data_IF_221014241846
#
_entry.id   IF_221014241846
#
_cell.length_a   1.000
_cell.length_b   1.000
_cell.length_c   1.000
_cell.angle_alpha   90.00
_cell.angle_beta   90.00
_cell.angle_gamma   90.00
#
_symmetry.space_group_name_H-M   'P 1'
#
loop_
_entity.id
_entity.type
_entity.pdbx_description
1 polymer ?
#
# COMPACT_ATOMS: atom_id res chain seq x y z
N UNK A 1 -33.44 -36.87 -1.64
CA UNK A 1 -31.84 -36.33 -1.38
C UNK A 1 -31.52 -35.10 -2.85
N UNK A 2 -31.81 -34.37 -2.57
CA UNK A 2 -31.44 -33.24 -3.47
C UNK A 2 -30.35 -32.09 -2.27
N UNK A 3 -29.35 -31.71 -3.96
CA UNK A 3 -27.94 -31.21 -3.35
C UNK A 3 -28.13 -29.56 -3.00
N UNK A 4 -27.58 -28.90 -2.22
CA UNK A 4 -28.36 -27.78 -1.76
C UNK A 4 -26.93 -26.74 -1.99
N UNK A 5 -26.25 -26.89 -2.69
CA UNK A 5 -25.16 -25.89 -3.04
C UNK A 5 -25.36 -25.27 -4.60
N UNK A 6 -26.62 -24.44 -3.94
CA UNK A 6 -26.80 -22.96 -4.71
C UNK A 6 -27.46 -22.22 -3.87
N UNK A 7 -26.87 -21.66 -3.07
CA UNK A 7 -27.71 -20.27 -2.53
C UNK A 7 -26.82 -18.85 -2.57
N UNK A 8 -26.48 -17.99 -3.48
CA UNK A 8 -25.90 -17.13 -3.80
C UNK A 8 -25.83 -15.94 -2.35
N UNK A 9 -24.44 -15.50 -2.22
CA UNK A 9 -24.20 -14.31 -1.71
C UNK A 9 -23.28 -13.78 -2.63
N UNK A 10 -23.64 -12.97 -3.77
CA UNK A 10 -23.55 -11.78 -4.53
C UNK A 10 -23.16 -10.49 -3.52
N UNK A 11 -22.59 -11.03 -2.67
CA UNK A 11 -22.24 -9.36 -2.01
C UNK A 11 -21.47 -8.81 -2.81
N UNK A 12 -22.16 -7.59 -3.58
CA UNK A 12 -21.57 -6.46 -3.93
C UNK A 12 -20.34 -5.92 -2.85
N UNK A 13 -18.98 -6.06 -3.11
CA UNK A 13 -18.29 -5.17 -2.25
C UNK A 13 -18.12 -3.81 -2.78
N UNK A 14 -19.09 -3.33 -1.26
CA UNK A 14 -19.51 -1.99 -1.00
C UNK A 14 -18.92 -1.14 -1.87
N UNK A 15 -19.07 -0.16 -3.03
CA UNK A 15 -18.65 1.07 -3.01
C UNK A 15 -17.69 1.53 -2.19
N UNK A 16 -17.86 1.69 -0.85
CA UNK A 16 -17.64 2.13 0.76
C UNK A 16 -16.24 1.13 1.09
N UNK A 17 -16.15 0.06 0.23
CA UNK A 17 -14.73 -0.76 0.98
C UNK A 17 -13.49 0.16 -0.30
N UNK A 18 -14.05 -0.16 -1.77
CA UNK A 18 -13.18 0.78 -2.38
C UNK A 18 -12.75 2.23 -2.28
N UNK A 19 -13.59 2.92 -1.75
CA UNK A 19 -13.41 4.19 -1.40
C UNK A 19 -13.38 4.34 0.28
N UNK A 20 -13.45 3.11 1.01
CA UNK A 20 -12.89 3.69 2.55
C UNK A 20 -12.88 5.00 2.65
N UNK A 21 -14.46 4.89 3.69
CA UNK A 21 -14.34 5.57 4.83
C UNK A 21 -12.93 5.20 5.71
N UNK A 22 -12.44 6.29 6.08
CA UNK A 22 -11.06 5.53 7.01
C UNK A 22 -11.40 4.98 8.27
N UNK A 23 -10.98 3.84 7.81
CA UNK A 23 -11.34 2.30 8.63
C UNK A 23 -10.45 2.81 9.80
N UNK A 24 -10.99 3.22 10.95
CA UNK A 24 -10.81 3.58 12.54
C UNK A 24 -9.35 4.34 12.55
N UNK A 25 -9.36 5.37 13.28
CA UNK A 25 -8.32 5.87 14.50
C UNK A 25 -7.77 7.69 13.91
N UNK A 26 -8.42 7.78 12.25
CA UNK A 26 -8.12 9.30 12.15
C UNK A 26 -6.73 9.71 12.34
N UNK A 27 -5.55 9.04 12.10
CA UNK A 27 -4.40 9.42 12.32
C UNK A 27 -4.09 9.96 10.67
N UNK A 28 -3.29 10.84 10.01
CA UNK A 28 -2.81 10.60 9.03
C UNK A 28 -1.20 10.10 9.23
N UNK A 29 -0.82 8.94 7.74
CA UNK A 29 -0.07 8.33 7.56
C UNK A 29 0.93 9.51 7.36
N UNK A 30 1.73 9.79 7.57
CA UNK A 30 3.15 10.91 6.82
C UNK A 30 4.27 10.56 7.41
N UNK A 31 5.08 10.62 6.59
CA UNK A 31 6.45 10.14 6.40
C UNK A 31 7.52 11.27 6.94
N UNK A 32 8.47 10.95 7.52
CA UNK A 32 9.60 11.66 8.04
C UNK A 32 10.78 11.24 7.28
N UNK A 33 11.29 12.03 6.84
CA UNK A 33 12.71 11.72 6.12
C UNK A 33 13.32 12.82 5.69
N UNK A 34 14.69 12.89 5.81
CA UNK A 34 16.04 14.24 4.95
C UNK A 34 15.71 13.94 3.23
N UNK A 35 15.34 13.11 2.90
CA UNK A 35 15.38 12.40 1.34
C UNK A 35 14.09 13.20 0.61
N UNK A 36 14.52 12.94 -0.40
CA UNK A 36 13.51 13.33 -1.61
C UNK A 36 13.33 12.42 -2.76
N UNK A 37 12.31 12.40 -3.07
CA UNK A 37 11.53 11.24 -4.70
C UNK A 37 12.74 11.70 -5.87
N UNK A 38 13.89 11.00 -5.86
CA UNK A 38 14.63 11.34 -6.89
C UNK A 38 15.15 10.32 -8.19
N UNK A 39 15.79 10.38 -9.19
CA UNK A 39 15.75 9.47 -10.26
C UNK A 39 14.37 9.40 -11.06
N UNK A 40 14.39 8.45 -11.18
CA UNK A 40 13.10 7.70 -11.51
C UNK A 40 11.73 7.82 -10.45
N UNK A 41 12.34 7.65 -9.52
CA UNK A 41 11.45 7.56 -8.48
C UNK A 41 9.56 8.34 -8.15
N UNK A 42 10.30 9.77 -8.88
CA UNK A 42 9.32 10.48 -8.80
C UNK A 42 7.66 9.87 -9.75
N UNK A 43 8.34 9.52 -10.76
CA UNK A 43 7.55 8.99 -11.88
C UNK A 43 6.65 7.65 -11.38
N UNK A 44 7.33 7.09 -11.17
CA UNK A 44 7.17 5.68 -10.38
C UNK A 44 5.74 5.89 -9.26
N UNK A 45 6.30 6.37 -8.22
CA UNK A 45 5.27 6.89 -7.72
C UNK A 45 3.91 7.28 -8.44
N UNK A 46 3.56 8.45 -9.16
CA UNK A 46 2.77 9.19 -9.92
C UNK A 46 1.99 8.00 -10.85
N UNK A 47 2.65 7.18 -11.68
CA UNK A 47 1.76 6.20 -12.18
C UNK A 47 1.10 5.33 -11.23
N UNK A 48 1.64 4.55 -10.42
CA UNK A 48 1.29 3.84 -9.44
C UNK A 48 -0.08 4.13 -8.59
N UNK A 49 0.00 5.27 -8.20
CA UNK A 49 -0.95 6.38 -7.68
C UNK A 49 -2.07 6.29 -8.39
N UNK A 50 -1.67 7.14 -9.90
CA UNK A 50 -2.46 6.57 -10.78
C UNK A 50 -3.70 5.75 -10.93
N UNK A 51 -2.88 4.36 -11.31
CA UNK A 51 -3.46 3.39 -11.35
C UNK A 51 -4.25 2.93 -9.95
N UNK A 52 -3.66 2.96 -8.90
CA UNK A 52 -4.63 3.04 -7.60
C UNK A 52 -6.05 3.62 -7.95
N UNK A 53 -5.70 5.33 -7.91
CA UNK A 53 -7.02 5.79 -7.95
C UNK A 53 -7.82 5.24 -9.46
N UNK A 54 -7.49 4.75 -10.25
CA UNK A 54 -8.17 4.58 -11.80
C UNK A 54 -8.67 2.79 -11.41
N UNK A 55 -8.40 1.72 -10.03
CA UNK A 55 -8.66 0.96 -9.90
C UNK A 55 -8.39 -0.04 -10.18
N UNK A 56 -7.08 -0.17 -10.79
CA UNK A 56 -6.24 -0.92 -11.32
C UNK A 56 -5.78 -2.00 -9.92
N UNK A 57 -5.91 -2.89 -9.61
CA UNK A 57 -6.25 -3.71 -8.60
C UNK A 57 -4.73 -4.44 -8.90
N UNK A 58 -4.20 -4.88 -10.16
CA UNK A 58 -2.39 -5.53 -10.02
C UNK A 58 -1.76 -4.51 -10.85
N UNK A 59 -0.62 -4.31 -10.01
CA UNK A 59 0.70 -3.25 -10.94
C UNK A 59 1.68 -3.74 -10.10
N UNK A 60 2.67 -3.24 -10.89
CA UNK A 60 4.50 -3.77 -10.85
C UNK A 60 5.39 -2.63 -10.68
N UNK A 61 5.72 -2.47 -9.26
CA UNK A 61 6.70 -1.88 -9.23
C UNK A 61 8.54 -2.13 -9.56
N UNK A 62 8.84 -1.97 -11.17
CA UNK A 62 9.86 -2.55 -11.54
C UNK A 62 11.04 -1.39 -11.13
N UNK A 63 11.94 -2.16 -10.64
CA UNK A 63 13.39 -1.27 -9.86
C UNK A 63 14.43 -1.83 -9.35
N UNK A 64 15.34 -1.78 -9.91
CA UNK A 64 16.92 -2.72 -9.88
C UNK A 64 17.13 -2.54 -7.99
N UNK A 65 17.94 -2.82 -7.65
CA UNK A 65 18.90 -3.33 -6.05
C UNK A 65 19.25 -1.98 -5.87
N UNK A 66 19.14 -1.26 -4.58
CA UNK A 66 19.47 0.11 -3.98
C UNK A 66 18.53 1.35 -4.68
N UNK A 67 17.47 0.87 -5.43
CA UNK A 67 16.71 2.29 -5.86
C UNK A 67 15.89 2.74 -5.09
N UNK A 68 15.67 2.64 -4.24
CA UNK A 68 14.79 2.96 -2.69
C UNK A 68 13.64 2.58 -3.31
N UNK A 69 13.16 0.97 -3.16
CA UNK A 69 12.06 0.67 -3.62
C UNK A 69 10.74 1.00 -2.72
N UNK A 70 11.61 0.77 -1.19
CA UNK A 70 10.91 0.86 0.23
C UNK A 70 10.36 2.28 0.19
N UNK A 71 11.26 3.42 0.30
CA UNK A 71 10.97 4.37 0.41
C UNK A 71 9.82 5.07 -1.00
N UNK A 72 10.25 4.50 -1.90
CA UNK A 72 8.81 4.71 -2.97
C UNK A 72 7.48 4.20 -2.44
N UNK A 73 7.43 2.96 -1.85
CA UNK A 73 6.32 2.60 -1.46
C UNK A 73 5.16 3.22 -0.42
N UNK A 74 6.83 3.72 0.88
CA UNK A 74 6.15 4.46 1.82
C UNK A 74 5.46 6.24 1.56
N UNK A 75 6.39 6.39 -0.05
CA UNK A 75 5.14 7.50 -0.11
C UNK A 75 4.04 7.43 -0.75
N UNK A 76 3.61 6.14 -1.35
CA UNK A 76 2.46 6.06 -2.08
C UNK A 76 1.74 6.20 -1.49
N UNK A 77 1.99 4.94 -0.20
CA UNK A 77 1.31 4.60 1.52
C UNK A 77 0.52 6.16 1.65
N UNK A 78 1.62 6.96 2.06
CA UNK A 78 1.36 8.24 2.33
C UNK A 78 0.75 9.38 1.63
N UNK A 79 0.96 9.36 0.24
CA UNK A 79 -0.12 10.19 -0.56
C UNK A 79 -1.14 9.71 -0.62
N UNK A 80 -1.72 7.94 -0.74
CA UNK A 80 -3.13 7.36 -0.49
C UNK A 80 -3.76 7.50 0.69
N UNK A 81 -2.71 7.45 1.37
CA UNK A 81 -3.08 7.60 3.09
C UNK A 81 -4.49 6.15 3.71
N UNK A 82 -4.27 5.22 2.93
CA UNK A 82 -4.98 4.05 2.74
C UNK A 82 -4.20 3.17 4.02
N UNK A 83 -4.98 2.42 4.85
CA UNK A 83 -4.34 1.12 5.29
C UNK A 83 -3.74 0.04 4.55
N UNK A 84 -2.62 -0.30 4.42
CA UNK A 84 -1.48 -0.78 3.63
C UNK A 84 -1.21 -2.73 4.61
N UNK A 85 -0.73 -3.70 4.13
CA UNK A 85 -0.41 -4.90 4.47
C UNK A 85 0.66 -5.11 3.46
N UNK A 86 1.74 -4.90 4.14
CA UNK A 86 3.54 -5.49 3.48
C UNK A 86 3.51 -6.94 4.05
N UNK A 87 3.73 -7.51 2.14
CA UNK A 87 3.88 -9.16 2.86
C UNK A 87 5.96 -9.74 2.17
N UNK A 88 6.21 -10.05 3.34
CA UNK A 88 7.91 -10.22 3.01
C UNK A 88 7.54 -11.91 2.33
N UNK A 89 8.56 -12.58 1.93
CA UNK A 89 8.98 -14.26 1.99
C UNK A 89 9.78 -14.33 2.27
N UNK A 90 10.06 -13.86 3.95
CA UNK A 90 10.49 -14.49 4.96
C UNK A 90 10.73 -13.61 5.88
N UNK A 91 11.24 -13.84 7.46
CA UNK A 91 10.98 -13.23 8.53
C UNK A 91 12.41 -12.21 8.31
N UNK A 92 13.07 -12.40 8.09
CA UNK A 92 14.14 -11.49 7.99
C UNK A 92 14.29 -10.31 7.20
N UNK A 93 13.43 -10.77 5.44
CA UNK A 93 13.26 -8.98 4.86
C UNK A 93 11.87 -8.64 5.60
N UNK A 94 11.00 -9.52 6.44
CA UNK A 94 9.89 -8.64 7.30
C UNK A 94 10.50 -7.62 8.10
N UNK A 95 11.57 -8.35 9.12
CA UNK A 95 11.89 -7.55 10.18
C UNK A 95 12.70 -6.14 9.33
N UNK A 96 13.73 -6.19 8.14
CA UNK A 96 13.93 -4.99 7.32
C UNK A 96 13.46 -4.36 7.39
N UNK A 97 11.74 -4.92 6.23
CA UNK A 97 11.40 -3.82 6.12
C UNK A 97 10.08 -3.05 7.38
N UNK A 98 10.36 -4.11 7.99
CA UNK A 98 9.39 -3.28 9.31
C UNK A 98 10.30 -2.07 10.12
N UNK A 99 11.75 -2.39 10.06
CA UNK A 99 12.91 -0.91 10.32
C UNK A 99 12.58 -0.14 10.08
N UNK A 100 12.72 -0.32 8.59
CA UNK A 100 12.20 0.95 7.20
C UNK A 100 11.12 1.84 7.60
N UNK A 101 10.12 0.67 7.34
CA UNK A 101 8.81 1.46 7.41
C UNK A 101 8.18 2.19 9.24
N UNK A 102 9.47 1.77 10.19
CA UNK A 102 9.17 2.28 11.57
C UNK A 102 9.98 3.90 11.38
N UNK A 103 10.72 3.69 10.50
CA UNK A 103 11.67 4.99 10.33
C UNK A 103 10.73 6.03 9.32
N UNK A 104 10.36 5.67 8.85
CA UNK A 104 9.93 6.90 7.56
C UNK A 104 8.18 6.95 8.31
N UNK A 105 7.82 6.35 9.22
CA UNK A 105 6.23 6.65 9.59
C UNK A 105 6.81 6.48 11.40
N UNK A 106 7.37 7.48 11.91
CA UNK A 106 7.57 7.27 13.16
C UNK A 106 6.62 8.09 14.61
N UNK A 107 5.89 8.15 13.69
CA UNK A 107 4.43 8.91 14.16
C UNK A 107 3.35 8.04 14.17
N UNK A 108 2.94 6.61 13.45
CA UNK A 108 2.37 6.39 12.69
C UNK A 108 2.65 4.40 13.50
N UNK A 109 3.73 4.43 14.20
CA UNK A 109 4.60 3.47 14.65
C UNK A 109 4.92 3.07 16.68
#
# INVERSE_FOLDING_TARGET
MQNTYQEKSSDPIGKDFLFGKKLEGGIKLTTVSDFSPAGDQPEAIKKLIYGIKNKKNDQVLLGVTGSGKTFSMAKIIEALNRPALILAPNKTLAAQLYGEMKTFFPNNA
#
